data_IF_818180709574
#
_entry.id   IF_818180709574
#
_cell.length_a   1.000
_cell.length_b   1.000
_cell.length_c   1.000
_cell.angle_alpha   90.00
_cell.angle_beta   90.00
_cell.angle_gamma   90.00
#
_symmetry.space_group_name_H-M   'P 1'
#
loop_
_entity.id
_entity.type
_entity.pdbx_description
1 polymer ?
#
# COMPACT_ATOMS: atom_id res chain seq x y z
N UNK A 1 5.02 -32.99 -37.04
CA UNK A 1 5.96 -32.38 -35.82
C UNK A 1 7.55 -31.80 -36.52
N UNK A 2 7.13 -30.26 -36.59
CA UNK A 2 8.59 -30.07 -37.22
C UNK A 2 9.15 -29.89 -36.09
N UNK A 3 11.14 -30.18 -36.53
CA UNK A 3 12.10 -30.26 -35.73
C UNK A 3 12.91 -28.79 -35.96
N UNK A 4 12.48 -27.54 -34.77
CA UNK A 4 13.32 -26.36 -35.44
C UNK A 4 14.99 -26.61 -34.59
N UNK A 5 15.81 -26.81 -35.98
CA UNK A 5 17.42 -27.05 -35.36
C UNK A 5 17.53 -25.08 -35.78
N UNK A 6 18.28 -24.74 -34.26
CA UNK A 6 18.69 -23.53 -34.02
C UNK A 6 20.13 -23.37 -34.67
N UNK A 7 20.44 -23.15 -36.03
CA UNK A 7 21.73 -22.79 -36.37
C UNK A 7 22.12 -21.50 -35.89
N UNK A 8 23.55 -21.65 -35.47
CA UNK A 8 23.92 -20.64 -34.83
C UNK A 8 25.23 -20.30 -35.84
N UNK A 9 24.74 -19.15 -36.64
CA UNK A 9 25.90 -18.04 -37.71
C UNK A 9 26.90 -18.08 -36.95
N UNK A 10 27.86 -18.49 -37.60
CA UNK A 10 29.18 -17.96 -36.72
C UNK A 10 29.61 -16.95 -37.65
N UNK A 11 30.41 -16.26 -37.07
CA UNK A 11 30.68 -14.63 -37.80
C UNK A 11 32.04 -15.07 -38.19
N UNK A 12 32.52 -15.02 -39.68
CA UNK A 12 33.98 -14.95 -40.24
C UNK A 12 34.64 -14.05 -39.59
N UNK A 13 35.92 -14.23 -38.94
CA UNK A 13 36.59 -13.20 -38.53
C UNK A 13 37.95 -14.13 -38.71
N UNK A 14 38.41 -13.19 -40.50
CA UNK A 14 40.08 -13.65 -40.60
C UNK A 14 41.34 -12.49 -40.49
N UNK A 15 42.45 -13.11 -39.48
CA UNK A 15 43.44 -12.44 -39.32
C UNK A 15 44.53 -13.19 -38.66
N UNK A 16 45.78 -13.40 -39.72
CA UNK A 16 47.03 -13.92 -39.50
C UNK A 16 47.46 -13.89 -38.33
N UNK A 17 47.90 -14.83 -37.48
CA UNK A 17 48.85 -15.06 -36.71
C UNK A 17 49.57 -15.98 -36.36
N UNK A 18 51.03 -15.94 -36.80
CA UNK A 18 52.05 -17.20 -36.62
C UNK A 18 51.74 -18.05 -36.02
N UNK A 19 52.93 -19.68 -36.16
CA UNK A 19 52.99 -20.81 -35.89
C UNK A 19 52.90 -21.13 -34.47
N UNK A 20 52.17 -20.72 -33.45
CA UNK A 20 52.46 -21.50 -32.50
C UNK A 20 51.68 -22.74 -32.07
N UNK A 21 52.89 -23.75 -31.78
CA UNK A 21 52.40 -25.59 -31.26
C UNK A 21 50.74 -25.56 -30.98
N UNK A 22 50.06 -26.42 -31.11
CA UNK A 22 49.13 -26.35 -30.81
C UNK A 22 48.90 -26.72 -29.21
N UNK A 23 48.64 -26.24 -28.50
CA UNK A 23 48.42 -26.28 -27.29
C UNK A 23 47.32 -27.49 -26.79
N UNK A 24 47.44 -28.42 -26.73
CA UNK A 24 46.52 -29.25 -26.20
C UNK A 24 45.50 -28.65 -25.22
N UNK A 25 44.87 -27.78 -26.00
CA UNK A 25 43.19 -27.42 -25.16
C UNK A 25 42.33 -28.92 -24.73
N UNK A 26 42.48 -29.26 -23.96
CA UNK A 26 41.55 -30.07 -22.96
C UNK A 26 40.45 -29.18 -22.42
N UNK A 27 39.72 -29.53 -23.21
CA UNK A 27 38.33 -28.78 -22.81
C UNK A 27 37.69 -29.44 -22.05
N UNK A 28 37.83 -29.07 -20.43
CA UNK A 28 37.81 -29.36 -19.23
C UNK A 28 36.11 -28.63 -18.91
N UNK A 29 35.13 -29.02 -18.93
CA UNK A 29 33.60 -28.58 -18.34
C UNK A 29 34.07 -27.50 -17.04
N UNK A 30 34.04 -26.35 -17.18
CA UNK A 30 34.83 -25.61 -15.79
C UNK A 30 33.32 -26.06 -15.11
N UNK A 31 34.06 -26.05 -14.20
CA UNK A 31 33.14 -26.64 -12.36
C UNK A 31 31.73 -25.41 -12.62
N UNK A 32 30.23 -25.28 -12.26
CA UNK A 32 29.54 -25.13 -11.99
C UNK A 32 29.61 -24.06 -10.87
N UNK A 33 29.80 -22.60 -11.29
CA UNK A 33 30.02 -21.26 -10.86
C UNK A 33 30.90 -20.82 -11.54
N UNK A 34 32.01 -21.36 -12.27
CA UNK A 34 33.26 -20.99 -12.46
C UNK A 34 33.22 -20.04 -13.81
N UNK A 35 32.19 -19.75 -14.63
CA UNK A 35 32.12 -18.75 -15.72
C UNK A 35 32.60 -17.39 -15.19
N UNK A 36 33.78 -17.00 -15.58
CA UNK A 36 34.92 -15.69 -15.63
C UNK A 36 33.97 -14.37 -16.60
N UNK A 37 33.25 -15.18 -17.80
CA UNK A 37 32.68 -14.12 -18.48
C UNK A 37 32.27 -13.00 -17.85
N UNK A 38 32.14 -11.85 -18.18
CA UNK A 38 31.23 -10.75 -17.67
C UNK A 38 29.64 -11.39 -17.87
N UNK A 39 29.19 -11.25 -19.43
CA UNK A 39 28.15 -12.14 -19.66
C UNK A 39 27.17 -12.63 -18.20
N UNK A 40 27.88 -14.03 -18.65
CA UNK A 40 27.70 -15.01 -17.23
C UNK A 40 27.69 -14.21 -15.83
N UNK A 41 28.57 -13.70 -15.12
CA UNK A 41 28.69 -12.44 -14.52
C UNK A 41 27.50 -11.73 -13.97
N UNK A 42 27.28 -10.89 -15.25
CA UNK A 42 25.58 -9.95 -15.07
C UNK A 42 24.58 -10.68 -15.00
N UNK A 43 24.53 -12.07 -15.71
CA UNK A 43 23.22 -13.09 -15.62
C UNK A 43 23.28 -13.80 -14.20
N UNK A 44 23.88 -14.11 -13.51
CA UNK A 44 23.78 -14.54 -12.06
C UNK A 44 23.70 -13.27 -11.27
N UNK A 45 24.12 -11.88 -11.24
CA UNK A 45 23.49 -11.19 -10.23
C UNK A 45 22.39 -10.13 -11.20
N UNK A 46 21.47 -11.01 -12.03
CA UNK A 46 20.02 -10.77 -12.62
C UNK A 46 19.48 -12.03 -11.56
N UNK A 47 19.55 -13.02 -11.85
CA UNK A 47 19.12 -13.95 -11.30
C UNK A 47 19.14 -13.72 -9.37
N UNK A 48 19.73 -13.36 -9.07
CA UNK A 48 20.18 -13.12 -7.42
C UNK A 48 19.13 -11.90 -6.80
N UNK A 49 19.30 -10.80 -7.90
CA UNK A 49 18.46 -9.63 -7.54
C UNK A 49 16.66 -10.39 -7.70
N UNK A 50 16.22 -11.54 -8.54
CA UNK A 50 15.43 -11.78 -8.84
C UNK A 50 14.75 -12.38 -7.90
N UNK A 51 15.71 -13.23 -7.45
CA UNK A 51 15.64 -14.28 -5.98
C UNK A 51 15.83 -13.92 -4.46
N UNK A 52 16.03 -13.04 -4.87
CA UNK A 52 15.95 -11.54 -3.33
C UNK A 52 14.69 -11.05 -3.29
N UNK A 53 14.14 -11.06 -4.36
CA UNK A 53 12.94 -10.07 -4.52
C UNK A 53 11.94 -11.25 -3.92
N UNK A 54 11.71 -12.83 -5.15
CA UNK A 54 10.77 -13.56 -4.18
C UNK A 54 10.53 -13.95 -2.71
N UNK A 55 12.00 -13.88 -2.27
CA UNK A 55 11.95 -14.26 -0.83
C UNK A 55 11.74 -13.33 -0.01
N UNK A 56 11.52 -12.10 -0.50
CA UNK A 56 11.10 -10.71 0.44
C UNK A 56 9.22 -10.89 0.21
N UNK A 57 9.37 -11.59 -1.22
CA UNK A 57 7.76 -11.91 -1.33
C UNK A 57 7.02 -12.91 -0.12
N UNK A 58 7.63 -13.52 -0.22
CA UNK A 58 7.45 -14.86 0.92
C UNK A 58 7.25 -14.37 1.88
N UNK A 59 8.52 -13.88 2.48
CA UNK A 59 7.94 -13.29 3.95
C UNK A 59 6.72 -12.02 4.59
N UNK A 60 6.40 -11.73 3.22
CA UNK A 60 4.96 -10.72 3.40
C UNK A 60 3.79 -11.08 3.19
N UNK A 61 3.56 -12.23 1.98
CA UNK A 61 2.15 -12.56 1.62
C UNK A 61 2.10 -14.14 2.40
N UNK A 62 0.82 -14.07 3.70
CA UNK A 62 0.24 -15.27 3.57
C UNK A 62 0.08 -16.39 3.22
N UNK A 63 0.79 -17.25 3.31
CA UNK A 63 0.30 -18.62 2.63
C UNK A 63 1.41 -18.95 2.00
N UNK A 64 2.74 -17.95 1.80
CA UNK A 64 3.71 -18.17 0.71
C UNK A 64 4.36 -19.02 1.33
N UNK A 65 5.48 -20.30 0.93
CA UNK A 65 5.38 -21.42 1.38
C UNK A 65 7.16 -21.12 0.44
N UNK A 66 8.33 -21.61 1.20
CA UNK A 66 9.36 -21.89 0.83
C UNK A 66 9.92 -22.45 -0.40
N UNK A 67 9.10 -24.20 -0.10
CA UNK A 67 9.18 -25.16 -0.92
C UNK A 67 8.47 -24.84 -2.27
N UNK A 68 7.22 -24.07 -1.89
CA UNK A 68 5.91 -23.69 -3.26
C UNK A 68 6.47 -23.62 -4.45
N UNK A 69 5.93 -24.28 -5.57
CA UNK A 69 6.55 -23.51 -6.84
C UNK A 69 6.27 -22.29 -7.63
N UNK A 70 7.15 -21.95 -8.12
CA UNK A 70 7.26 -20.29 -8.58
C UNK A 70 5.94 -20.02 -9.15
N UNK A 71 5.42 -20.78 -10.19
CA UNK A 71 4.06 -20.70 -10.54
C UNK A 71 2.73 -20.28 -9.90
N UNK A 72 2.78 -20.88 -8.41
CA UNK A 72 1.53 -21.37 -7.32
C UNK A 72 2.16 -20.09 -6.56
N UNK A 73 3.40 -19.95 -5.93
CA UNK A 73 3.63 -18.57 -5.29
C UNK A 73 3.16 -17.12 -6.32
N UNK A 74 3.51 -17.10 -7.54
CA UNK A 74 2.90 -15.90 -7.76
C UNK A 74 1.44 -15.92 -8.03
N UNK A 75 0.89 -17.36 -8.19
CA UNK A 75 -0.61 -17.26 -8.35
C UNK A 75 -1.17 -16.65 -6.47
N UNK A 76 -0.53 -17.15 -5.26
CA UNK A 76 -1.02 -16.39 -4.11
C UNK A 76 -0.81 -14.98 -3.60
N UNK A 77 0.64 -14.34 -4.50
CA UNK A 77 0.65 -13.15 -4.37
C UNK A 77 0.02 -12.36 -4.69
N UNK A 78 -0.49 -12.61 -5.95
CA UNK A 78 -1.56 -11.81 -6.72
C UNK A 78 -2.98 -11.91 -6.01
N UNK A 79 -3.84 -12.75 -5.43
CA UNK A 79 -4.82 -12.96 -5.07
C UNK A 79 -4.46 -12.04 -3.67
N UNK A 80 -2.97 -12.25 -2.51
CA UNK A 80 -2.84 -11.36 -1.56
C UNK A 80 -3.18 -9.74 -1.70
N UNK A 81 -2.75 -9.65 -2.97
CA UNK A 81 -2.49 -8.03 -3.50
C UNK A 81 -4.28 -7.84 -3.95
N UNK A 82 -5.05 -8.93 -4.35
CA UNK A 82 -6.79 -8.22 -4.73
C UNK A 82 -7.26 -8.09 -3.59
N UNK A 83 -6.88 -9.01 -2.49
CA UNK A 83 -7.52 -9.19 -1.34
C UNK A 83 -7.48 -7.49 -0.11
N UNK A 84 -6.13 -7.14 -0.69
CA UNK A 84 -5.86 -5.89 0.36
C UNK A 84 -6.74 -5.23 -0.83
N UNK A 85 -6.53 -4.98 -2.05
CA UNK A 85 -7.08 -4.12 -2.66
C UNK A 85 -9.08 -3.66 -2.65
N UNK A 86 -9.54 -4.92 -2.36
CA UNK A 86 -10.55 -4.74 -1.74
C UNK A 86 -10.88 -4.48 -0.37
N UNK A 87 -9.71 -4.46 0.72
CA UNK A 87 -10.01 -4.16 1.89
C UNK A 87 -9.89 -2.50 1.81
N UNK A 88 -8.84 -2.17 1.43
CA UNK A 88 -8.77 -0.62 1.14
C UNK A 88 -10.36 -0.03 0.56
N UNK A 89 -10.97 -0.87 -0.63
CA UNK A 89 -12.50 0.12 -1.61
C UNK A 89 -13.48 -0.12 -0.32
N UNK A 90 -13.66 -1.49 0.49
CA UNK A 90 -14.77 -1.49 1.27
C UNK A 90 -14.23 -0.44 2.47
N UNK A 91 -13.10 -0.26 3.51
CA UNK A 91 -12.88 0.57 4.29
C UNK A 91 -12.55 2.21 3.48
N UNK A 92 -13.16 2.64 2.68
CA UNK A 92 -12.76 3.44 2.24
C UNK A 92 -14.63 4.24 1.59
N UNK A 93 -15.11 2.88 1.24
CA UNK A 93 -16.85 3.15 1.76
C UNK A 93 -17.44 3.28 2.63
N UNK A 94 -16.94 2.24 3.87
CA UNK A 94 -17.77 2.49 5.11
C UNK A 94 -16.92 3.82 6.04
N UNK A 95 -15.86 4.47 5.14
CA UNK A 95 -15.77 5.72 5.71
C UNK A 95 -16.48 6.75 5.53
N UNK A 96 -17.08 6.80 3.97
CA UNK A 96 -17.66 7.77 3.15
C UNK A 96 -19.26 7.38 3.97
N UNK A 97 -19.63 6.32 3.90
CA UNK A 97 -20.94 6.33 4.78
C UNK A 97 -21.13 6.73 5.93
N UNK A 98 -20.06 6.39 6.93
CA UNK A 98 -19.78 6.85 8.11
C UNK A 98 -20.13 8.92 7.80
N UNK A 99 -19.27 9.17 7.07
CA UNK A 99 -19.16 10.71 6.89
C UNK A 99 -20.13 11.30 6.64
N UNK A 100 -20.93 10.76 5.48
CA UNK A 100 -22.52 11.04 5.02
C UNK A 100 -23.53 10.87 6.27
N UNK A 101 -23.09 9.84 7.45
CA UNK A 101 -24.42 9.64 8.50
C UNK A 101 -23.89 10.87 9.39
N UNK A 102 -22.50 11.31 9.36
CA UNK A 102 -22.09 12.30 10.48
C UNK A 102 -23.16 13.45 9.97
N UNK A 103 -22.59 13.99 8.36
CA UNK A 103 -22.73 15.15 8.02
C UNK A 103 -25.15 15.58 8.12
N UNK A 104 -25.01 14.31 7.82
CA UNK A 104 -26.99 14.06 7.53
C UNK A 104 -26.85 14.93 8.97
N UNK A 105 -26.48 14.04 10.54
CA UNK A 105 -27.03 14.54 11.46
C UNK A 105 -27.13 15.53 11.85
N UNK A 106 -25.81 16.33 11.37
CA UNK A 106 -25.48 18.02 11.95
C UNK A 106 -26.31 18.88 11.46
N UNK A 107 -26.78 18.51 10.04
CA UNK A 107 -28.10 18.92 9.30
C UNK A 107 -29.05 19.44 10.30
N UNK A 108 -29.32 18.04 10.99
CA UNK A 108 -31.08 18.56 11.75
C UNK A 108 -31.07 18.89 13.24
N UNK A 109 -29.40 18.64 13.94
CA UNK A 109 -29.32 19.93 14.91
C UNK A 109 -29.29 21.18 14.81
N UNK A 110 -28.86 21.93 13.55
CA UNK A 110 -28.67 22.79 12.84
C UNK A 110 -30.37 23.56 12.90
N UNK A 111 -31.22 22.89 12.27
CA UNK A 111 -32.73 23.17 11.87
C UNK A 111 -33.63 23.46 13.18
N UNK A 112 -33.26 22.59 14.34
CA UNK A 112 -33.82 21.89 15.74
C UNK A 112 -33.54 23.55 16.57
N UNK A 113 -32.24 24.29 16.47
CA UNK A 113 -32.04 25.28 16.77
C UNK A 113 -32.53 26.53 16.90
N UNK A 114 -32.59 26.89 15.17
CA UNK A 114 -33.47 28.05 14.83
C UNK A 114 -34.84 27.95 14.41
N UNK A 115 -35.64 27.32 15.51
CA UNK A 115 -37.28 27.07 15.98
C UNK A 115 -37.32 27.42 17.66
N UNK A 116 -35.97 27.47 18.24
CA UNK A 116 -36.29 27.26 19.61
C UNK A 116 -36.13 29.06 20.13
N UNK A 117 -35.50 29.95 18.52
CA UNK A 117 -35.44 31.67 19.08
C UNK A 117 -36.31 32.62 19.97
N UNK A 118 -37.87 31.73 19.38
CA UNK A 118 -38.96 32.60 19.00
C UNK A 118 -40.43 32.43 19.88
N UNK A 119 -39.80 31.88 21.07
CA UNK A 119 -40.61 31.59 22.42
C UNK A 119 -40.63 32.46 23.34
N UNK A 120 -41.51 33.89 22.87
CA UNK A 120 -42.71 34.69 23.72
C UNK A 120 -41.73 34.80 25.32
N UNK A 121 -41.23 36.37 25.29
CA UNK A 121 -41.59 36.76 26.43
C UNK A 121 -41.82 38.55 26.04
N UNK A 122 -43.15 38.52 24.91
CA UNK A 122 -44.10 39.78 24.84
C UNK A 122 -45.23 39.22 25.16
N UNK A 123 -45.83 38.93 25.99
CA UNK A 123 -47.18 39.40 26.78
C UNK A 123 -47.58 39.04 27.65
N UNK A 124 -47.24 40.36 28.89
CA UNK A 124 -48.70 40.67 29.66
C UNK A 124 -48.27 40.40 31.04
N UNK A 125 -47.83 41.51 32.32
CA UNK A 125 -48.47 41.72 33.44
C UNK A 125 -47.45 41.93 34.28
N UNK A 126 -46.74 42.72 34.69
CA UNK A 126 -47.16 43.31 35.90
C UNK A 126 -46.16 45.14 35.75
N UNK A 127 -47.32 45.64 34.80
CA UNK A 127 -47.82 47.28 35.61
C UNK A 127 -47.12 46.97 37.04
N UNK A 128 -46.62 47.26 37.70
CA UNK A 128 -46.39 48.12 39.33
C UNK A 128 -45.21 48.36 39.69
N UNK A 129 -45.04 49.90 40.04
CA UNK A 129 -44.25 50.79 40.91
C UNK A 129 -42.96 50.81 41.43
N UNK A 130 -42.57 51.51 40.62
CA UNK A 130 -41.58 52.79 41.19
C UNK A 130 -40.50 51.92 42.95
N UNK A 131 -39.69 51.92 42.48
CA UNK A 131 -38.76 51.88 43.82
C UNK A 131 -37.08 51.60 43.32
N UNK A 132 -36.65 52.90 43.98
CA UNK A 132 -35.01 53.25 43.99
C UNK A 132 -34.26 52.08 44.79
N UNK A 133 -32.84 51.60 44.92
CA UNK A 133 -31.84 50.59 45.71
C UNK A 133 -30.98 49.54 44.87
N UNK A 134 -29.41 50.22 45.04
CA UNK A 134 -28.49 50.45 44.77
C UNK A 134 -28.30 48.23 45.68
N UNK A 135 -26.98 47.80 44.76
CA UNK A 135 -26.26 47.14 45.52
C UNK A 135 -25.71 45.62 45.02
N UNK A 136 -24.77 45.34 44.92
CA UNK A 136 -24.71 44.33 43.50
C UNK A 136 -24.23 43.20 44.71
N UNK A 137 -23.71 41.72 44.15
CA UNK A 137 -22.48 40.76 44.11
C UNK A 137 -22.70 39.94 43.09
N UNK A 138 -21.69 39.15 42.54
CA UNK A 138 -21.51 38.19 41.95
C UNK A 138 -21.52 36.98 42.34
N UNK A 139 -22.05 35.81 41.87
CA UNK A 139 -21.92 34.64 42.48
C UNK A 139 -21.09 33.52 40.94
N UNK A 140 -20.31 33.77 41.31
CA UNK A 140 -19.12 32.38 40.56
C UNK A 140 -19.34 30.85 40.27
N UNK A 141 -19.17 29.84 39.32
CA UNK A 141 -20.45 28.79 38.97
C UNK A 141 -19.77 27.43 39.70
N UNK A 142 -20.39 26.63 40.26
CA UNK A 142 -20.06 25.69 40.96
C UNK A 142 -20.22 24.48 39.44
N UNK A 143 -19.06 23.80 39.42
CA UNK A 143 -18.89 22.60 39.11
C UNK A 143 -19.34 21.88 39.12
N UNK A 144 -19.61 20.73 38.10
CA UNK A 144 -20.35 19.20 38.00
C UNK A 144 -18.96 18.01 37.97
N UNK A 145 -18.88 17.19 38.83
CA UNK A 145 -18.25 16.11 38.55
C UNK A 145 -19.15 14.46 37.83
N UNK A 146 -18.04 13.97 36.92
CA UNK A 146 -18.05 12.94 36.75
C UNK A 146 -19.37 12.18 35.93
#
# INVERSE_FOLDING_TARGET
>A
TRNYSFGGKKRKRNKERELEKPREVIHVRARRGQATDSHSLAERLRRERINEKLRGLQDLVPGCYKTMGMAVMLDVIINYVRSLQNQIEFLSMKLSAASLFYDFNSSEMDAMETMQGTNGYEAQVMERMEGEGYGGFPYFPSTRPL
#
